data_IF_099784382831
#
_entry.id   IF_099784382831
#
_cell.length_a   1.000
_cell.length_b   1.000
_cell.length_c   1.000
_cell.angle_alpha   90.00
_cell.angle_beta   90.00
_cell.angle_gamma   90.00
#
_symmetry.space_group_name_H-M   'P 1'
#
loop_
_entity.id
_entity.type
_entity.pdbx_description
1 polymer ?
#
# COMPACT_ATOMS: atom_id res chain seq x y z
N UNK A 1 8.24 -20.79 -3.81
CA UNK A 1 9.48 -20.43 -4.93
C UNK A 1 10.10 -19.16 -4.73
N UNK A 2 9.49 -17.75 -4.39
CA UNK A 2 10.01 -16.62 -4.08
C UNK A 2 10.44 -16.70 -2.82
N UNK A 3 10.41 -17.19 -2.02
CA UNK A 3 11.24 -16.72 -1.08
C UNK A 3 12.63 -17.77 -0.68
N UNK A 4 12.53 -19.07 -1.40
CA UNK A 4 13.73 -19.43 -1.57
C UNK A 4 15.21 -18.66 -2.55
N UNK A 5 14.12 -18.19 -3.73
CA UNK A 5 15.15 -17.05 -4.92
C UNK A 5 15.70 -15.83 -4.02
N UNK A 6 15.46 -15.50 -3.28
CA UNK A 6 15.99 -14.20 -2.89
C UNK A 6 17.36 -15.18 -1.42
N UNK A 7 16.84 -16.14 -0.72
CA UNK A 7 17.45 -16.63 0.30
C UNK A 7 18.84 -17.37 -0.29
N UNK A 8 18.69 -17.81 -1.39
CA UNK A 8 20.19 -18.73 -2.51
C UNK A 8 21.03 -17.42 -3.34
N UNK A 9 20.60 -16.41 -2.51
CA UNK A 9 21.98 -15.41 -3.56
C UNK A 9 22.62 -15.07 -2.07
N UNK A 10 24.04 -15.37 -1.59
CA UNK A 10 25.16 -14.65 -1.09
C UNK A 10 24.53 -14.31 0.49
N UNK A 11 23.63 -14.94 1.78
CA UNK A 11 23.66 -14.10 2.85
C UNK A 11 24.72 -13.82 3.58
N UNK A 12 25.75 -14.36 2.86
CA UNK A 12 26.92 -13.29 3.70
C UNK A 12 27.33 -11.71 3.44
N UNK A 13 26.19 -11.50 2.68
CA UNK A 13 26.52 -9.93 2.92
C UNK A 13 25.27 -8.72 3.24
N UNK A 14 24.72 -9.67 4.27
CA UNK A 14 23.58 -8.85 4.32
C UNK A 14 23.76 -8.08 6.02
N UNK A 15 24.17 -6.65 6.33
CA UNK A 15 23.78 -6.16 7.91
C UNK A 15 22.55 -6.72 8.38
N UNK A 16 22.97 -6.80 9.46
CA UNK A 16 21.84 -7.37 10.38
C UNK A 16 21.35 -5.91 11.50
N UNK A 17 20.13 -5.46 11.37
CA UNK A 17 20.22 -4.43 12.34
C UNK A 17 18.93 -4.61 13.21
N UNK A 18 18.97 -3.89 14.65
CA UNK A 18 17.83 -3.98 15.69
C UNK A 18 17.71 -2.53 15.81
N UNK A 19 16.44 -1.84 16.24
CA UNK A 19 16.11 -0.41 16.20
C UNK A 19 15.08 -0.44 17.05
N UNK A 20 15.26 1.01 17.81
CA UNK A 20 13.86 1.28 18.91
C UNK A 20 13.74 2.54 17.72
N UNK A 21 12.50 2.76 18.14
CA UNK A 21 11.51 4.23 17.51
C UNK A 21 10.58 4.42 18.42
N UNK A 22 10.49 5.44 18.76
CA UNK A 22 9.40 6.80 18.98
C UNK A 22 8.68 7.15 18.10
N UNK A 23 7.41 7.71 18.83
CA UNK A 23 6.39 7.91 17.33
C UNK A 23 5.57 8.56 18.24
N UNK A 24 5.18 9.70 17.75
CA UNK A 24 4.05 10.91 18.40
C UNK A 24 3.47 11.36 17.01
N UNK A 25 1.74 11.61 17.51
CA UNK A 25 1.00 12.22 15.99
C UNK A 25 -0.04 12.29 16.56
N UNK A 26 -0.95 12.27 15.61
CA UNK A 26 -2.68 12.83 15.60
C UNK A 26 -3.69 12.08 15.22
N UNK A 27 -4.83 11.49 15.06
CA UNK A 27 -6.09 11.24 14.50
C UNK A 27 -6.22 12.32 13.71
N UNK A 28 -6.39 11.72 11.91
CA UNK A 28 -7.28 12.24 11.11
C UNK A 28 -8.71 11.79 10.85
N UNK A 29 -9.69 12.60 11.14
CA UNK A 29 -11.13 12.51 10.94
C UNK A 29 -11.46 12.64 9.85
N UNK A 30 -11.61 11.51 9.01
CA UNK A 30 -12.23 11.20 7.59
C UNK A 30 -13.94 10.91 7.60
N UNK A 31 -14.22 10.85 8.92
CA UNK A 31 -16.07 11.03 8.97
C UNK A 31 -16.63 11.86 9.68
N UNK A 32 -17.31 12.55 9.51
CA UNK A 32 -17.88 13.47 10.82
C UNK A 32 -18.86 12.29 11.55
N UNK A 33 -18.36 11.31 12.01
CA UNK A 33 -19.16 10.06 12.73
C UNK A 33 -17.76 10.07 14.20
N UNK A 34 -16.53 10.06 13.80
CA UNK A 34 -15.77 10.15 14.30
C UNK A 34 -14.58 11.36 14.93
N UNK A 35 -15.41 12.57 15.05
CA UNK A 35 -14.45 13.71 14.89
C UNK A 35 -14.10 13.96 16.16
N UNK A 36 -15.30 14.07 16.68
CA UNK A 36 -15.14 14.43 18.38
C UNK A 36 -14.54 13.36 19.07
N UNK A 37 -14.37 12.28 18.89
CA UNK A 37 -12.62 11.11 19.10
C UNK A 37 -11.82 11.07 18.63
N UNK A 38 -11.71 12.12 17.63
CA UNK A 38 -10.14 12.51 16.77
C UNK A 38 -9.25 13.00 17.37
N UNK A 39 -9.41 13.47 18.32
CA UNK A 39 -8.82 15.08 19.34
C UNK A 39 -8.13 14.29 19.87
N UNK A 40 -7.80 13.21 19.79
CA UNK A 40 -6.10 12.60 20.89
C UNK A 40 -5.10 12.69 20.18
N UNK A 41 -3.30 12.22 20.82
CA UNK A 41 -2.39 12.41 20.04
C UNK A 41 -2.12 11.16 20.50
N UNK A 42 -1.95 10.39 19.83
CA UNK A 42 -1.73 8.57 19.84
C UNK A 42 0.35 9.26 19.86
N UNK A 43 0.62 8.12 20.69
CA UNK A 43 2.14 7.63 20.41
C UNK A 43 2.63 6.25 20.85
N UNK A 44 3.85 6.03 20.50
CA UNK A 44 4.09 4.90 20.37
C UNK A 44 5.58 4.28 20.57
N UNK A 45 5.63 3.16 20.91
CA UNK A 45 7.04 2.66 21.18
C UNK A 45 7.21 1.77 20.04
N UNK A 46 8.17 1.17 18.81
CA UNK A 46 8.44 0.24 18.32
C UNK A 46 9.70 -0.10 17.93
N UNK A 47 9.78 -1.28 18.36
CA UNK A 47 11.15 -2.36 18.42
C UNK A 47 11.05 -2.93 16.81
N UNK A 48 12.47 -3.35 16.12
CA UNK A 48 13.01 -3.44 14.48
C UNK A 48 13.46 -4.47 14.84
N UNK A 49 14.00 -5.56 13.91
CA UNK A 49 15.10 -6.82 13.41
C UNK A 49 14.97 -6.39 12.15
N UNK A 50 15.77 -6.37 11.13
CA UNK A 50 16.18 -5.75 9.58
C UNK A 50 17.13 -6.37 9.23
N UNK A 51 17.61 -7.19 8.16
CA UNK A 51 18.19 -7.30 6.95
C UNK A 51 18.31 -6.17 6.11
N UNK A 52 19.61 -5.66 5.94
CA UNK A 52 20.13 -4.83 5.11
C UNK A 52 21.04 -5.23 4.09
N UNK A 53 20.32 -5.53 2.96
CA UNK A 53 20.82 -6.39 1.71
C UNK A 53 21.88 -5.39 0.94
N UNK A 54 23.14 -5.91 0.83
CA UNK A 54 24.29 -5.49 0.19
C UNK A 54 24.90 -6.22 -1.01
N UNK A 55 24.48 -6.96 -1.79
CA UNK A 55 24.46 -7.78 -2.63
C UNK A 55 23.43 -7.40 -3.95
N UNK A 56 24.85 -7.40 -5.40
CA UNK A 56 24.34 -7.19 -6.33
C UNK A 56 23.00 -7.45 -7.10
N UNK A 57 22.08 -8.89 -6.53
CA UNK A 57 21.00 -8.66 -7.07
C UNK A 57 19.97 -7.97 -6.50
N UNK A 58 19.79 -7.65 -4.85
CA UNK A 58 19.13 -6.69 -4.21
C UNK A 58 19.03 -5.31 -4.60
N UNK A 59 20.76 -4.93 -5.24
CA UNK A 59 20.47 -3.69 -6.03
C UNK A 59 20.27 -3.41 -7.28
N UNK A 60 20.19 -4.82 -7.89
CA UNK A 60 19.42 -4.87 -9.54
C UNK A 60 18.11 -4.43 -9.39
N UNK A 61 17.49 -5.01 -8.00
CA UNK A 61 15.63 -5.17 -8.46
C UNK A 61 15.32 -3.65 -7.76
N UNK A 62 16.03 -2.84 -6.76
CA UNK A 62 15.57 -1.56 -6.30
C UNK A 62 16.57 -0.54 -6.36
N UNK A 63 17.83 -0.80 -7.57
CA UNK A 63 18.77 0.51 -7.77
C UNK A 63 19.18 1.18 -7.09
N UNK A 64 19.29 0.33 -5.49
CA UNK A 64 19.43 0.66 -3.76
C UNK A 64 19.83 -0.49 -3.01
N UNK A 65 20.14 -0.04 -1.96
CA UNK A 65 19.88 -1.48 -1.13
C UNK A 65 18.99 -1.21 0.32
N UNK A 66 17.97 -2.27 0.17
CA UNK A 66 16.65 -2.69 0.90
C UNK A 66 16.81 -3.01 2.24
N UNK A 67 16.06 -3.03 3.24
CA UNK A 67 16.41 -3.08 3.95
C UNK A 67 14.86 -4.28 4.10
N UNK A 68 14.95 -5.73 4.50
CA UNK A 68 13.26 -6.13 4.90
C UNK A 68 13.83 -6.72 6.27
N UNK A 69 12.06 -6.00 6.94
CA UNK A 69 12.34 -6.43 8.58
C UNK A 69 11.44 -6.59 9.04
N UNK A 70 11.14 -7.45 10.03
CA UNK A 70 9.49 -7.34 11.10
C UNK A 70 9.87 -6.24 12.12
N UNK A 71 9.08 -5.55 12.65
CA UNK A 71 8.23 -4.57 13.90
C UNK A 71 7.67 -4.77 14.48
N UNK A 72 7.80 -4.85 16.10
CA UNK A 72 6.78 -5.13 16.68
C UNK A 72 6.43 -3.86 17.91
N UNK A 73 5.29 -2.94 17.48
CA UNK A 73 5.21 -2.04 18.62
C UNK A 73 3.68 -1.95 18.96
N UNK A 74 4.08 -1.17 20.34
CA UNK A 74 2.53 -0.47 20.90
C UNK A 74 2.07 1.07 20.78
N UNK A 75 1.03 1.25 20.67
CA UNK A 75 0.44 2.33 20.44
C UNK A 75 -0.44 2.88 21.40
N UNK A 76 -0.60 3.68 22.44
CA UNK A 76 -1.56 4.15 22.75
C UNK A 76 -2.06 5.34 22.01
N UNK A 77 -3.50 5.07 22.21
CA UNK A 77 -4.38 6.61 21.18
C UNK A 77 -4.66 7.40 21.98
N UNK A 78 -4.24 7.91 23.37
CA UNK A 78 -4.75 8.97 24.08
C UNK A 78 -6.12 9.44 24.35
N UNK A 79 -7.04 7.85 24.52
CA UNK A 79 -8.15 8.11 24.16
C UNK A 79 -8.51 6.40 24.99
N UNK A 80 -8.45 5.86 25.91
CA UNK A 80 -8.23 4.99 26.96
C UNK A 80 -9.69 4.52 26.96
N UNK A 81 -10.50 5.23 26.88
CA UNK A 81 -12.65 4.79 27.01
C UNK A 81 -12.74 4.26 25.83
N UNK A 82 -12.42 5.04 25.26
CA UNK A 82 -13.06 4.63 23.58
C UNK A 82 -11.88 3.99 22.75
N UNK A 83 -11.00 4.01 22.51
CA UNK A 83 -9.87 3.85 21.41
C UNK A 83 -9.29 2.58 22.11
N UNK A 84 -8.82 2.70 23.35
CA UNK A 84 -7.60 2.13 23.66
C UNK A 84 -6.50 2.00 23.26
N UNK A 85 -5.39 0.58 23.19
CA UNK A 85 -4.26 0.85 22.80
C UNK A 85 -3.88 -0.54 21.66
N UNK A 86 -3.16 -0.40 20.84
CA UNK A 86 -2.94 -1.38 19.57
C UNK A 86 -1.64 -1.74 19.90
N UNK A 87 -1.08 -3.25 19.54
CA UNK A 87 -0.27 -4.15 19.51
C UNK A 87 0.02 -4.46 18.07
N UNK A 88 1.07 -4.40 17.62
CA UNK A 88 0.94 -4.56 16.02
C UNK A 88 2.50 -5.30 15.84
N UNK A 89 2.27 -5.86 14.82
CA UNK A 89 2.94 -6.95 14.04
C UNK A 89 3.06 -6.62 12.85
N UNK A 90 4.41 -6.25 12.08
CA UNK A 90 4.01 -5.09 10.59
C UNK A 90 5.59 -6.58 10.23
N UNK A 91 5.47 -6.31 8.96
CA UNK A 91 6.60 -6.85 8.21
C UNK A 91 6.58 -5.59 7.18
N UNK A 92 7.91 -5.16 6.75
CA UNK A 92 8.47 -4.26 5.88
C UNK A 92 9.93 -4.27 5.23
N UNK A 93 8.82 -3.60 4.07
CA UNK A 93 10.24 -3.57 3.05
C UNK A 93 10.90 -2.12 3.16
N UNK A 94 11.98 -1.73 3.13
CA UNK A 94 12.61 -0.16 2.92
C UNK A 94 13.86 -0.31 2.09
N UNK A 95 13.43 0.60 0.69
CA UNK A 95 14.57 0.79 -0.04
C UNK A 95 15.01 2.18 0.26
N UNK A 96 16.65 2.23 0.50
CA UNK A 96 17.68 3.48 0.78
C UNK A 96 17.91 4.11 -0.77
N UNK A 97 17.91 5.29 -0.02
CA UNK A 97 18.25 6.34 -1.54
C UNK A 97 19.98 6.82 -1.10
N UNK A 98 20.62 6.06 -1.72
CA UNK A 98 22.06 6.40 -1.60
C UNK A 98 22.59 6.17 -0.31
N UNK A 99 22.05 4.49 0.14
CA UNK A 99 22.38 3.82 1.62
C UNK A 99 23.89 3.94 1.94
N UNK A 100 25.11 4.05 0.78
CA UNK A 100 26.84 4.30 1.45
C UNK A 100 26.81 5.30 1.72
N UNK A 101 25.95 6.49 1.40
CA UNK A 101 26.32 8.11 1.93
C UNK A 101 25.95 8.05 3.45
N UNK A 102 26.99 9.23 4.32
CA UNK A 102 26.61 9.25 5.69
C UNK A 102 24.98 9.56 6.12
N UNK A 103 24.43 10.44 5.14
CA UNK A 103 23.17 10.89 5.28
C UNK A 103 22.21 10.03 4.53
N UNK A 104 21.12 9.45 4.31
CA UNK A 104 20.39 9.00 3.44
C UNK A 104 18.70 8.87 3.52
N UNK A 105 18.06 8.93 2.51
CA UNK A 105 16.71 8.83 2.61
C UNK A 105 16.15 7.39 2.52
N UNK A 106 15.32 6.70 3.34
CA UNK A 106 14.30 5.88 3.00
C UNK A 106 13.02 5.82 2.97
N UNK A 107 12.07 4.85 2.21
CA UNK A 107 11.04 5.01 2.00
C UNK A 107 10.28 3.59 3.09
N UNK A 108 9.79 3.68 3.79
CA UNK A 108 9.27 2.10 4.64
C UNK A 108 8.10 2.19 3.90
N UNK A 109 7.54 0.86 3.66
CA UNK A 109 6.04 0.44 3.40
C UNK A 109 6.09 -0.96 4.33
N UNK A 110 4.82 -0.92 5.40
CA UNK A 110 4.85 -2.20 6.15
C UNK A 110 3.20 -2.80 6.17
N UNK A 111 2.97 -3.87 6.13
CA UNK A 111 1.51 -4.47 6.65
C UNK A 111 1.63 -5.52 7.63
N UNK A 112 0.61 -5.93 7.95
CA UNK A 112 0.82 -6.81 9.30
C UNK A 112 -0.41 -7.46 10.04
N UNK A 113 -0.61 -7.39 11.09
CA UNK A 113 -1.37 -7.67 12.23
C UNK A 113 -1.19 -6.52 13.32
N UNK A 114 -2.58 -5.98 14.21
CA UNK A 114 -2.57 -5.58 15.01
C UNK A 114 -3.86 -6.03 15.65
N UNK A 115 -3.51 -6.41 17.17
CA UNK A 115 -4.23 -6.86 18.53
C UNK A 115 -4.93 -5.09 19.19
N UNK A 116 -5.93 -4.84 19.07
CA UNK A 116 -6.24 -3.63 19.54
C UNK A 116 -7.51 -4.21 21.17
N UNK A 117 -7.01 -3.53 22.25
CA UNK A 117 -7.50 -3.94 23.26
C UNK A 117 -9.37 -3.52 23.56
N UNK A 118 -9.81 -2.13 22.94
CA UNK A 118 -10.80 -1.91 23.31
C UNK A 118 -11.30 -1.70 22.03
N UNK A 119 -12.42 -2.25 21.65
CA UNK A 119 -13.00 -2.49 20.14
C UNK A 119 -14.69 -1.95 20.43
N UNK A 120 -15.32 -1.27 19.42
CA UNK A 120 -16.54 -1.01 19.29
C UNK A 120 -17.19 -2.25 19.70
N UNK A 121 -18.15 -1.96 21.12
CA UNK A 121 -19.33 -2.70 21.57
C UNK A 121 -20.62 -2.07 21.74
N UNK A 122 -21.83 -2.65 21.06
CA UNK A 122 -22.79 -1.71 21.34
C UNK A 122 -23.56 -0.90 22.79
N UNK A 123 -23.17 -1.94 23.59
CA UNK A 123 -23.42 -1.83 25.07
C UNK A 123 -22.84 -0.83 26.06
N UNK A 124 -21.27 -1.71 26.02
CA UNK A 124 -20.37 -0.97 26.61
C UNK A 124 -19.01 0.00 26.11
N UNK A 125 -18.99 0.14 24.34
CA UNK A 125 -18.38 1.08 23.67
C UNK A 125 -18.76 1.35 22.19
N UNK A 126 -20.03 2.07 22.40
CA UNK A 126 -20.76 2.16 21.17
C UNK A 126 -19.97 3.76 20.91
N UNK A 127 -19.39 3.93 21.17
CA UNK A 127 -18.48 5.30 20.71
C UNK A 127 -17.40 5.05 19.85
N UNK A 128 -16.69 4.14 19.52
CA UNK A 128 -15.83 3.24 18.82
C UNK A 128 -16.14 2.58 17.75
N UNK A 129 -16.04 3.61 16.13
CA UNK A 129 -16.60 3.69 15.07
C UNK A 129 -15.72 3.06 13.83
N UNK A 130 -14.14 3.22 14.93
CA UNK A 130 -13.11 2.84 14.14
C UNK A 130 -12.85 1.46 13.73
N UNK A 131 -12.93 0.77 14.85
CA UNK A 131 -13.13 -0.97 14.88
C UNK A 131 -13.45 -1.81 15.97
N UNK A 132 -14.06 -2.80 15.14
CA UNK A 132 -15.05 -3.59 15.53
C UNK A 132 -14.54 -5.00 16.23
N UNK A 133 -13.49 -5.10 16.02
CA UNK A 133 -12.81 -6.46 15.78
C UNK A 133 -11.22 -6.33 16.64
N UNK A 134 -10.79 -7.26 17.18
CA UNK A 134 -9.79 -7.53 18.10
C UNK A 134 -8.59 -7.75 17.20
N UNK A 135 -8.53 -8.37 15.85
CA UNK A 135 -7.59 -8.36 15.01
C UNK A 135 -7.58 -7.70 14.01
N UNK A 136 -7.27 -6.57 13.71
CA UNK A 136 -7.38 -5.81 12.35
C UNK A 136 -5.69 -6.09 11.07
N UNK A 137 -5.88 -5.20 10.64
CA UNK A 137 -4.75 -4.84 9.66
C UNK A 137 -3.81 -3.26 9.72
N UNK A 138 -2.70 -3.34 9.88
CA UNK A 138 -2.25 -2.11 9.96
C UNK A 138 -1.47 -2.18 8.59
N UNK A 139 -1.75 -0.88 8.18
CA UNK A 139 -0.79 -0.62 6.67
C UNK A 139 -0.04 0.63 7.15
N UNK A 140 1.30 0.58 7.00
CA UNK A 140 2.00 1.89 7.29
C UNK A 140 3.08 2.34 5.97
N UNK A 141 3.19 3.24 5.93
CA UNK A 141 4.14 4.08 5.05
C UNK A 141 4.81 4.94 6.12
N UNK A 142 6.52 4.97 5.52
CA UNK A 142 7.48 5.91 6.42
C UNK A 142 7.80 6.82 5.55
N UNK A 143 8.27 7.96 5.61
CA UNK A 143 9.68 8.93 4.89
C UNK A 143 10.93 9.23 6.03
N UNK A 144 11.95 8.97 5.92
CA UNK A 144 12.88 8.78 6.76
C UNK A 144 14.13 9.08 6.53
N UNK A 145 14.74 10.12 6.72
CA UNK A 145 16.31 11.12 7.54
C UNK A 145 17.18 9.67 7.97
N UNK A 146 17.74 8.81 7.66
CA UNK A 146 19.05 8.44 8.11
C UNK A 146 20.11 8.95 8.43
N UNK A 147 20.66 9.00 9.28
CA UNK A 147 22.49 9.45 9.53
C UNK A 147 22.94 9.05 10.53
N UNK A 148 24.10 8.26 9.91
CA UNK A 148 25.27 7.50 10.09
C UNK A 148 25.91 7.89 11.31
N UNK A 149 26.00 7.65 12.55
CA UNK A 149 26.58 8.58 13.85
C UNK A 149 27.93 7.41 13.75
N UNK A 150 28.08 6.00 13.16
CA UNK A 150 29.42 5.52 13.20
C UNK A 150 28.99 4.29 12.54
N UNK A 151 30.08 2.96 12.08
CA UNK A 151 29.94 1.83 11.45
C UNK A 151 28.94 1.14 11.92
N UNK A 152 28.61 1.66 13.52
CA UNK A 152 27.56 0.16 14.15
C UNK A 152 25.89 1.30 14.55
N UNK A 153 25.73 2.42 14.63
CA UNK A 153 24.90 3.48 15.49
C UNK A 153 23.83 4.35 13.95
N UNK A 154 22.78 4.31 13.78
CA UNK A 154 22.24 4.80 12.73
C UNK A 154 20.81 5.81 13.31
N UNK A 155 20.86 6.95 13.40
CA UNK A 155 20.15 8.52 13.58
C UNK A 155 19.11 8.16 13.11
N UNK A 156 17.49 7.72 13.15
CA UNK A 156 16.81 7.78 11.68
C UNK A 156 15.50 9.28 12.28
N UNK A 157 14.97 9.73 12.08
CA UNK A 157 14.08 10.79 11.95
C UNK A 157 13.20 10.84 10.82
N UNK A 158 11.87 10.83 11.15
CA UNK A 158 10.79 11.31 9.99
C UNK A 158 9.19 11.19 10.20
N UNK A 159 8.31 11.23 9.17
CA UNK A 159 7.12 10.78 9.46
C UNK A 159 6.66 9.54 8.30
N UNK A 160 5.83 9.03 9.46
CA UNK A 160 4.54 8.39 9.28
C UNK A 160 3.61 8.53 9.39
N UNK A 161 2.82 7.18 8.55
CA UNK A 161 1.74 7.37 8.31
C UNK A 161 0.95 5.79 8.34
N UNK A 162 0.14 5.72 9.31
CA UNK A 162 -0.31 4.61 9.86
C UNK A 162 -2.20 4.63 9.56
N UNK A 163 -2.50 3.45 8.66
CA UNK A 163 -3.89 3.41 8.63
C UNK A 163 -3.90 1.20 9.54
N UNK A 164 -5.04 1.72 10.59
CA UNK A 164 -5.40 0.37 10.67
C UNK A 164 -7.15 -0.16 11.18
N UNK A 165 -7.24 -0.99 9.90
CA UNK A 165 -8.77 -1.33 9.84
C UNK A 165 -9.17 -2.73 9.73
N UNK A 166 -10.08 -3.09 10.22
CA UNK A 166 -10.59 -4.87 10.22
C UNK A 166 -10.70 -5.33 8.71
N UNK A 167 -10.58 -4.70 7.38
CA UNK A 167 -10.44 -4.74 6.41
C UNK A 167 -12.12 -4.87 5.89
N UNK A 168 -13.08 -4.29 6.53
CA UNK A 168 -14.42 -4.80 6.37
C UNK A 168 -15.24 -6.35 6.72
N UNK A 169 -14.36 -7.16 7.49
CA UNK A 169 -14.96 -7.67 8.32
C UNK A 169 -16.27 -7.80 9.21
N UNK A 170 -16.26 -6.62 9.95
CA UNK A 170 -17.26 -6.47 10.77
C UNK A 170 -17.38 -4.64 10.82
N UNK A 171 -18.66 -4.75 11.23
CA UNK A 171 -18.91 -3.10 10.96
C UNK A 171 -19.03 -2.66 12.70
N UNK A 172 -19.17 -1.37 13.07
CA UNK A 172 -18.41 -0.42 12.14
C UNK A 172 -17.03 -0.80 11.89
N UNK A 173 -16.49 0.30 10.83
CA UNK A 173 -15.30 0.15 10.27
C UNK A 173 -14.85 1.26 9.62
N UNK A 174 -14.35 2.20 10.40
CA UNK A 174 -14.14 3.48 10.08
C UNK A 174 -12.33 3.47 9.53
N UNK A 175 -11.73 2.41 10.26
CA UNK A 175 -10.66 2.57 10.58
C UNK A 175 -9.85 3.86 11.07
N UNK A 176 -8.93 3.22 11.68
CA UNK A 176 -7.72 4.55 12.67
C UNK A 176 -6.69 5.14 11.14
N UNK A 177 -7.13 6.65 11.04
CA UNK A 177 -5.88 7.19 10.14
C UNK A 177 -4.55 8.01 11.35
N UNK A 178 -3.25 7.88 11.23
CA UNK A 178 -2.53 8.64 12.43
C UNK A 178 -1.41 8.86 11.68
N UNK A 179 -1.37 10.06 10.93
CA UNK A 179 0.38 10.54 10.86
C UNK A 179 0.99 10.84 12.11
N UNK A 180 2.17 10.32 12.43
CA UNK A 180 3.33 10.57 13.17
C UNK A 180 4.52 11.00 13.06
N UNK A 181 5.28 11.74 13.73
CA UNK A 181 6.32 12.20 13.59
C UNK A 181 7.26 11.10 14.11
N UNK A 182 8.31 10.66 13.83
CA UNK A 182 9.15 9.62 14.56
C UNK A 182 10.54 9.95 14.68
N UNK A 183 10.91 9.37 16.33
CA UNK A 183 12.45 9.44 16.22
C UNK A 183 13.15 8.23 16.56
N UNK A 184 14.07 7.58 16.06
CA UNK A 184 14.68 6.06 16.57
C UNK A 184 16.20 6.13 16.35
N UNK A 185 16.73 5.08 16.78
CA UNK A 185 18.11 4.57 16.88
C UNK A 185 18.00 3.12 16.36
N UNK A 186 19.17 2.93 15.03
CA UNK A 186 19.27 1.48 14.69
C UNK A 186 20.68 1.55 15.28
N UNK A 187 20.90 -0.12 15.64
CA UNK A 187 22.15 -0.55 15.91
C UNK A 187 22.24 -1.74 14.85
N UNK A 188 23.73 -2.25 14.35
CA UNK A 188 23.54 -2.36 13.25
C UNK A 188 25.01 -4.11 13.90
N UNK A 189 24.28 -4.52 14.59
CA UNK A 189 25.16 -6.15 14.89
C UNK A 189 26.26 -6.92 14.15
N UNK A 190 25.97 -6.87 12.56
CA UNK A 190 26.52 -7.10 11.64
C UNK A 190 26.87 -5.69 10.39
N UNK A 191 27.87 -5.52 10.19
CA UNK A 191 28.12 -3.90 9.89
C UNK A 191 28.42 -5.04 8.34
N UNK A 192 28.06 -4.30 6.78
CA UNK A 192 28.32 -5.03 6.28
C UNK A 192 28.96 -3.16 5.47
N UNK A 193 29.72 -3.34 4.12
CA UNK A 193 29.93 -2.67 2.88
C UNK A 193 28.73 -2.35 2.08
N UNK A 194 28.26 -0.88 1.63
CA UNK A 194 27.52 -0.41 0.41
C UNK A 194 28.52 0.01 -0.74
N UNK A 195 28.37 -1.05 -1.14
CA UNK A 195 29.52 -0.68 -2.76
C UNK A 195 28.45 0.53 -3.88
N UNK A 196 29.36 1.60 -4.17
CA UNK A 196 29.00 2.51 -5.48
C UNK A 196 28.79 1.12 -6.78
N UNK A 197 27.82 1.42 -6.91
CA UNK A 197 27.61 0.31 -8.44
C UNK A 197 26.48 1.23 -9.22
N UNK A 198 27.35 0.91 -10.44
CA UNK A 198 26.20 1.77 -11.73
C UNK A 198 25.15 0.46 -12.52
N UNK A 199 24.34 1.21 -13.24
CA UNK A 199 23.20 0.62 -13.45
C UNK A 199 23.60 -0.51 -15.16
N UNK A 200 23.34 -1.54 -14.81
CA UNK A 200 23.57 -2.12 -16.02
C UNK A 200 22.87 -2.23 -17.45
N UNK A 201 23.07 -2.39 -18.50
CA UNK A 201 22.72 -2.67 -19.87
C UNK A 201 21.29 -3.09 -19.04
N UNK A 202 20.97 -4.47 -18.69
CA UNK A 202 19.77 -4.97 -18.35
C UNK A 202 18.80 -4.13 -17.83
N UNK A 203 19.43 -2.94 -16.90
CA UNK A 203 18.77 -2.15 -16.37
C UNK A 203 18.42 -1.19 -17.48
N UNK A 204 18.56 -0.57 -18.18
CA UNK A 204 18.43 0.22 -18.92
C UNK A 204 17.07 0.00 -20.17
N UNK A 205 17.34 -1.38 -20.18
CA UNK A 205 16.07 -2.19 -21.02
C UNK A 205 14.92 -1.45 -20.33
N UNK A 206 14.97 -1.67 -18.90
CA UNK A 206 13.54 -1.76 -17.88
C UNK A 206 13.34 -0.41 -17.70
N UNK A 207 14.06 0.61 -18.46
CA UNK A 207 13.66 1.82 -18.42
C UNK A 207 13.04 2.67 -19.75
N UNK A 208 12.36 0.94 -20.71
CA UNK A 208 11.89 1.65 -21.85
C UNK A 208 10.35 2.15 -21.37
N UNK A 209 9.62 2.70 -22.51
CA UNK A 209 8.46 2.87 -22.44
C UNK A 209 7.22 1.58 -22.78
N UNK A 210 6.57 1.03 -21.85
CA UNK A 210 5.65 -0.15 -22.32
C UNK A 210 4.53 0.43 -22.28
N UNK A 211 3.76 -0.45 -23.29
CA UNK A 211 2.32 -0.66 -24.10
C UNK A 211 1.78 -1.66 -23.39
N UNK A 212 0.80 -1.47 -22.59
CA UNK A 212 -0.01 -2.84 -22.05
C UNK A 212 -1.23 -2.33 -21.95
N UNK A 213 -2.06 -3.65 -22.21
CA UNK A 213 -3.26 -4.02 -21.63
C UNK A 213 -3.41 -5.43 -20.81
N UNK A 214 -4.36 -5.11 -20.61
CA UNK A 214 -5.15 -6.29 -19.31
C UNK A 214 -6.76 -6.29 -19.54
N UNK A 215 -7.40 -7.50 -19.01
CA UNK A 215 -8.61 -8.28 -18.63
C UNK A 215 -8.81 -7.97 -17.32
N UNK A 216 -9.82 -7.52 -16.80
CA UNK A 216 -10.09 -7.75 -15.25
C UNK A 216 -11.20 -8.19 -14.79
N UNK A 217 -11.86 -8.46 -14.10
CA UNK A 217 -12.78 -9.37 -13.41
C UNK A 217 -13.46 -9.51 -12.01
N UNK A 218 -14.29 -9.53 -11.67
CA UNK A 218 -14.75 -9.42 -10.09
C UNK A 218 -16.07 -9.80 -9.97
N UNK A 219 -16.28 -10.96 -9.00
CA UNK A 219 -18.22 -10.60 -8.51
C UNK A 219 -18.40 -10.01 -7.63
N UNK A 220 -19.55 -8.94 -8.00
CA UNK A 220 -19.28 -7.81 -7.16
C UNK A 220 -21.05 -7.91 -6.44
N UNK A 221 -21.24 -8.22 -5.25
CA UNK A 221 -22.82 -7.95 -4.77
C UNK A 221 -23.27 -6.64 -4.86
N UNK A 222 -24.65 -7.14 -5.20
CA UNK A 222 -25.98 -5.61 -4.87
C UNK A 222 -26.20 -5.14 -3.32
N UNK A 223 -25.87 -3.92 -3.48
CA UNK A 223 -26.63 -3.12 -2.23
C UNK A 223 -27.46 -3.63 -1.20
N UNK A 224 -28.62 -3.85 -2.24
CA UNK A 224 -30.13 -4.33 -1.76
C UNK A 224 -30.10 -5.54 -2.13
N UNK A 225 -29.24 -6.57 -2.61
CA UNK A 225 -29.27 -8.16 -2.37
C UNK A 225 -27.58 -9.09 -1.97
N UNK A 226 -27.28 -8.71 -0.77
CA UNK A 226 -26.07 -8.78 -0.67
C UNK A 226 -25.60 -10.24 -0.62
N UNK A 227 -26.17 -11.21 -1.03
CA UNK A 227 -26.19 -12.56 -1.58
C UNK A 227 -26.10 -13.00 -3.10
N UNK A 228 -26.82 -12.12 -3.68
CA UNK A 228 -26.42 -11.67 -5.10
C UNK A 228 -25.06 -11.48 -5.90
N UNK A 229 -24.24 -12.16 -6.49
CA UNK A 229 -22.89 -11.97 -7.13
C UNK A 229 -23.48 -11.71 -8.25
N UNK A 230 -22.98 -10.42 -8.89
CA UNK A 230 -22.82 -10.29 -10.39
C UNK A 230 -21.73 -10.37 -10.92
N UNK A 231 -21.29 -10.80 -12.07
CA UNK A 231 -19.99 -10.28 -12.74
C UNK A 231 -20.04 -8.57 -13.26
N UNK A 232 -18.40 -8.13 -12.80
CA UNK A 232 -18.25 -6.89 -13.30
C UNK A 232 -16.82 -7.67 -14.00
N UNK A 233 -17.00 -6.68 -15.07
CA UNK A 233 -15.73 -7.44 -16.27
C UNK A 233 -15.34 -6.10 -16.96
N UNK A 234 -14.22 -6.01 -17.58
CA UNK A 234 -13.38 -4.62 -17.81
C UNK A 234 -12.25 -4.89 -18.76
N UNK A 235 -11.63 -4.51 -19.48
CA UNK A 235 -10.50 -3.93 -20.35
C UNK A 235 -9.72 -2.45 -20.17
N UNK A 236 -8.23 -2.81 -19.54
CA UNK A 236 -7.88 -1.39 -19.89
C UNK A 236 -6.38 -1.46 -20.46
N UNK A 237 -6.36 -0.60 -20.56
CA UNK A 237 -4.78 -0.11 -22.06
C UNK A 237 -4.30 1.17 -21.73
N UNK A 238 -2.59 1.41 -21.27
CA UNK A 238 -2.03 2.48 -20.85
C UNK A 238 -0.53 2.27 -21.26
N UNK A 239 0.04 3.37 -21.41
CA UNK A 239 1.27 3.70 -21.77
C UNK A 239 2.07 3.96 -19.76
N UNK A 240 3.05 2.81 -19.96
CA UNK A 240 3.65 3.29 -18.58
C UNK A 240 5.31 3.88 -19.22
N UNK A 241 5.41 4.90 -18.92
CA UNK A 241 6.64 5.90 -19.31
C UNK A 241 7.59 6.09 -18.15
N UNK A 242 8.85 5.83 -17.96
CA UNK A 242 9.43 5.93 -16.83
C UNK A 242 10.07 6.79 -16.72
N UNK A 243 10.04 8.01 -15.41
CA UNK A 243 10.73 8.71 -15.40
C UNK A 243 12.00 8.87 -14.29
N UNK A 244 12.05 7.91 -13.70
CA UNK A 244 13.05 7.32 -12.68
C UNK A 244 13.33 6.16 -12.24
N UNK A 245 14.31 5.81 -11.39
CA UNK A 245 15.13 4.11 -11.29
C UNK A 245 13.93 3.46 -11.09
N UNK A 246 12.99 3.45 -10.47
CA UNK A 246 12.30 2.45 -10.02
C UNK A 246 10.25 3.64 -10.20
N UNK A 247 10.30 4.74 -10.99
CA UNK A 247 9.07 5.37 -11.21
C UNK A 247 8.94 5.95 -12.34
N UNK A 248 7.63 5.35 -12.97
CA UNK A 248 7.44 5.44 -14.04
C UNK A 248 5.80 6.50 -14.02
N UNK A 249 5.69 7.20 -15.22
CA UNK A 249 4.36 7.79 -15.20
C UNK A 249 2.95 7.16 -16.22
N UNK A 250 1.90 6.99 -16.03
CA UNK A 250 0.35 5.98 -16.68
C UNK A 250 -0.05 6.92 -17.29
N UNK A 251 -0.63 6.51 -18.05
CA UNK A 251 -1.52 7.30 -18.62
C UNK A 251 -2.57 6.21 -19.59
N UNK A 252 -3.81 6.51 -19.60
CA UNK A 252 -4.84 5.25 -20.40
C UNK A 252 -6.10 5.43 -20.89
N UNK A 253 -6.49 4.02 -20.57
CA UNK A 253 -8.21 4.23 -21.07
C UNK A 253 -9.02 2.62 -20.12
N UNK A 254 -9.89 3.11 -19.77
CA UNK A 254 -10.46 1.64 -19.46
C UNK A 254 -11.73 1.80 -19.29
N UNK A 255 -12.34 0.23 -19.81
CA UNK A 255 -13.46 0.05 -20.25
C UNK A 255 -14.38 -0.80 -19.18
N UNK A 256 -15.57 -0.55 -18.50
CA UNK A 256 -16.14 -1.67 -17.58
C UNK A 256 -17.54 -1.96 -18.00
N UNK A 257 -17.74 -3.16 -17.80
CA UNK A 257 -19.46 -3.49 -18.32
C UNK A 257 -19.34 -4.37 -16.67
N UNK A 258 -20.21 -3.67 -15.80
CA UNK A 258 -20.72 -3.46 -14.35
C UNK A 258 -22.31 -3.96 -14.46
N UNK A 259 -22.25 -5.65 -14.06
CA UNK A 259 -23.97 -5.86 -13.93
C UNK A 259 -24.92 -5.70 -13.40
N UNK A 260 -24.42 -5.21 -12.20
CA UNK A 260 -24.84 -5.05 -11.23
C UNK A 260 -25.57 -3.74 -11.34
N UNK A 261 -24.97 -2.58 -12.17
CA UNK A 261 -25.52 -1.36 -12.75
C UNK A 261 -26.36 -1.74 -13.72
N UNK A 262 -26.62 -2.83 -14.50
CA UNK A 262 -27.38 -3.19 -15.37
C UNK A 262 -28.96 -3.66 -14.61
N UNK A 263 -28.49 -4.69 -13.84
CA UNK A 263 -29.54 -5.22 -13.06
C UNK A 263 -30.42 -4.14 -12.10
N UNK A 264 -29.56 -3.18 -12.31
CA UNK A 264 -30.03 -1.97 -11.25
C UNK A 264 -31.21 -0.85 -12.64
N UNK A 265 -30.82 -0.87 -13.60
CA UNK A 265 -31.63 -0.22 -14.56
C UNK A 265 -32.79 -0.73 -14.88
N UNK A 266 -32.79 -2.46 -15.14
CA UNK A 266 -33.53 -2.89 -15.25
C UNK A 266 -34.61 -3.15 -14.90
N UNK A 267 -34.37 -2.73 -13.61
CA UNK A 267 -35.77 -2.91 -12.24
C UNK A 267 -36.20 -1.64 -12.28
N UNK A 268 -35.06 -0.35 -12.22
CA UNK A 268 -35.76 1.19 -12.30
C UNK A 268 -36.46 1.44 -13.63
N UNK A 269 -36.32 0.32 -14.73
CA UNK A 269 -37.15 0.37 -16.31
C UNK A 269 -36.54 1.64 -17.18
N UNK A 270 -35.33 1.50 -16.93
CA UNK A 270 -34.08 3.01 -17.45
C UNK A 270 -33.75 2.27 -18.38
N UNK A 271 -33.61 2.42 -19.93
CA UNK A 271 -33.28 1.90 -21.14
C UNK A 271 -32.04 2.91 -21.11
N UNK A 272 -30.81 3.13 -19.99
CA UNK A 272 -29.78 3.63 -19.91
C UNK A 272 -28.81 2.39 -20.54
N UNK A 273 -27.51 2.57 -20.86
CA UNK A 273 -26.19 2.00 -21.25
C UNK A 273 -25.87 1.84 -19.46
N UNK A 274 -25.08 0.60 -19.00
CA UNK A 274 -24.87 0.18 -18.31
C UNK A 274 -23.27 0.36 -18.05
N UNK A 275 -22.66 0.70 -19.09
CA UNK A 275 -21.50 0.56 -19.38
C UNK A 275 -20.44 1.71 -18.98
N UNK A 276 -19.38 1.46 -18.65
CA UNK A 276 -18.58 3.09 -18.72
C UNK A 276 -17.42 3.31 -18.70
N UNK A 277 -17.06 4.39 -19.62
CA UNK A 277 -15.38 4.37 -20.08
C UNK A 277 -14.73 5.74 -19.47
N UNK A 278 -13.45 5.33 -19.56
CA UNK A 278 -12.58 6.16 -18.55
C UNK A 278 -11.38 6.90 -19.00
N UNK A 279 -11.13 7.58 -18.66
CA UNK A 279 -9.55 7.67 -18.98
C UNK A 279 -8.78 7.77 -17.26
N UNK A 280 -7.28 7.53 -17.70
CA UNK A 280 -5.91 6.91 -16.58
C UNK A 280 -5.11 7.96 -16.26
N UNK A 281 -4.85 8.52 -15.59
CA UNK A 281 -3.38 9.15 -15.62
C UNK A 281 -2.83 8.64 -14.13
N UNK A 282 -1.23 8.51 -14.08
CA UNK A 282 -0.77 7.78 -12.35
C UNK A 282 0.69 7.93 -12.49
N UNK A 283 1.06 7.08 -11.86
CA UNK A 283 2.24 6.61 -11.52
C UNK A 283 2.16 5.03 -11.40
N UNK A 284 3.39 4.47 -11.63
CA UNK A 284 3.93 3.19 -11.46
C UNK A 284 5.00 3.33 -10.42
N UNK A 285 5.61 2.37 -9.45
CA UNK A 285 6.53 2.09 -8.71
C UNK A 285 6.60 0.45 -9.41
N UNK A 286 8.10 0.72 -9.81
CA UNK A 286 8.94 -0.79 -10.70
C UNK A 286 9.52 -1.19 -9.38
N UNK A 287 9.55 -1.90 -8.60
CA UNK A 287 10.45 -2.99 -7.86
C UNK A 287 10.49 -4.39 -8.49
N UNK A 288 11.69 -4.93 -8.67
CA UNK A 288 11.71 -6.26 -9.65
C UNK A 288 10.82 -6.27 -10.76
N UNK A 289 10.22 -7.37 -10.34
CA UNK A 289 8.83 -8.00 -11.29
C UNK A 289 7.45 -7.52 -11.03
N UNK A 290 7.25 -6.73 -9.53
CA UNK A 290 6.50 -5.81 -9.00
C UNK A 290 6.24 -4.88 -9.73
N UNK A 291 5.14 -4.06 -9.77
CA UNK A 291 4.47 -2.82 -10.26
C UNK A 291 3.77 -2.63 -9.19
N UNK A 292 3.40 -1.37 -8.28
CA UNK A 292 2.34 -0.95 -7.90
C UNK A 292 1.87 0.22 -8.45
N UNK A 293 0.65 0.65 -8.99
CA UNK A 293 0.05 1.47 -9.91
C UNK A 293 -0.87 1.97 -8.73
N UNK A 294 -1.05 3.55 -9.01
CA UNK A 294 -2.06 4.56 -8.50
C UNK A 294 -1.92 5.47 -9.63
N UNK A 295 -3.63 5.39 -10.07
CA UNK A 295 -3.83 5.81 -10.67
C UNK A 295 -5.13 6.88 -10.33
N UNK A 296 -5.93 7.94 -11.16
CA UNK A 296 -6.74 8.73 -11.26
C UNK A 296 -7.24 8.36 -12.45
N UNK A 297 -8.68 7.85 -12.53
CA UNK A 297 -9.29 7.93 -13.64
C UNK A 297 -10.95 8.88 -13.68
N UNK A 298 -11.27 9.13 -14.77
CA UNK A 298 -11.97 10.23 -14.87
C UNK A 298 -13.64 9.69 -15.68
N UNK A 299 -14.61 9.42 -15.59
CA UNK A 299 -15.21 8.90 -16.63
C UNK A 299 -15.60 9.56 -17.67
N UNK A 300 -15.53 9.61 -19.24
CA UNK A 300 -15.45 9.99 -19.71
C UNK A 300 -16.78 9.68 -20.88
N UNK A 301 -17.04 8.28 -20.48
CA UNK A 301 -18.12 7.95 -20.70
C UNK A 301 -19.31 7.13 -19.64
N UNK A 302 -20.31 8.04 -18.72
CA UNK A 302 -20.70 7.28 -18.39
C UNK A 302 -22.49 7.54 -18.25
N UNK A 303 -23.65 7.11 -19.30
CA UNK A 303 -24.79 7.77 -19.56
C UNK A 303 -25.67 7.27 -17.84
N UNK A 304 -25.27 6.19 -17.25
CA UNK A 304 -25.89 6.16 -15.93
C UNK A 304 -24.66 6.90 -14.57
N UNK A 305 -25.02 8.13 -14.15
CA UNK A 305 -24.49 8.23 -12.72
C UNK A 305 -24.20 7.59 -11.61
N UNK A 306 -24.15 6.96 -11.16
CA UNK A 306 -23.99 6.15 -10.49
C UNK A 306 -23.19 6.49 -8.66
N UNK A 307 -21.93 6.93 -9.20
CA UNK A 307 -21.31 7.35 -8.56
C UNK A 307 -20.46 8.55 -9.29
N UNK A 308 -19.49 8.92 -8.03
CA UNK A 308 -18.82 10.77 -8.66
C UNK A 308 -18.08 10.40 -9.71
N UNK A 309 -17.92 11.67 -10.37
CA UNK A 309 -17.30 10.95 -11.58
C UNK A 309 -15.54 10.59 -12.14
N UNK A 310 -14.67 10.97 -10.51
CA UNK A 310 -13.75 10.29 -10.51
C UNK A 310 -13.47 9.66 -9.40
N UNK A 311 -12.22 8.80 -9.69
CA UNK A 311 -12.36 7.54 -8.51
C UNK A 311 -10.60 7.35 -8.63
N UNK A 312 -10.20 6.43 -7.67
CA UNK A 312 -8.81 5.49 -7.44
C UNK A 312 -8.82 4.54 -8.23
N UNK A 313 -7.29 3.79 -8.48
CA UNK A 313 -6.93 2.78 -8.57
C UNK A 313 -6.20 2.74 -7.91
N UNK A 314 -5.82 1.01 -7.41
CA UNK A 314 -4.57 1.13 -6.26
C UNK A 314 -4.28 -0.30 -6.89
N UNK A 315 -3.25 -0.77 -7.60
CA UNK A 315 -2.92 -2.22 -8.14
C UNK A 315 -1.67 -2.32 -8.06
N UNK A 316 -1.37 -3.64 -7.82
CA UNK A 316 -0.66 -4.63 -7.59
C UNK A 316 -0.55 -5.45 -8.46
N UNK A 317 0.90 -5.52 -9.08
CA UNK A 317 1.05 -6.98 -10.68
C UNK A 317 2.69 -7.59 -10.71
N UNK A 318 2.22 -8.46 -10.82
CA UNK A 318 3.73 -9.24 -10.88
C UNK A 318 3.87 -9.35 -12.63
N UNK A 319 5.31 -8.90 -13.04
CA UNK A 319 5.17 -9.13 -14.35
C UNK A 319 6.46 -10.21 -14.75
N UNK A 320 5.95 -11.66 -15.41
CA UNK A 320 7.00 -12.39 -15.74
C UNK A 320 7.92 -11.70 -16.77
N UNK A 321 8.89 -12.87 -16.70
CA UNK A 321 10.26 -12.43 -17.97
C UNK A 321 9.49 -12.19 -19.25
N UNK A 322 8.30 -12.81 -19.69
CA UNK A 322 8.08 -12.73 -21.27
C UNK A 322 6.84 -11.61 -21.06
N UNK A 323 6.30 -11.61 -21.63
CA UNK A 323 5.02 -10.06 -21.80
C UNK A 323 3.49 -10.66 -21.01
N UNK A 324 3.15 -11.62 -20.73
CA UNK A 324 2.39 -11.74 -19.20
C UNK A 324 2.45 -10.80 -18.16
N UNK A 325 1.29 -10.55 -17.46
CA UNK A 325 1.28 -9.69 -16.27
C UNK A 325 0.05 -10.43 -15.70
N UNK A 326 0.12 -10.67 -14.23
CA UNK A 326 -1.14 -10.98 -13.25
C UNK A 326 -0.96 -9.77 -12.24
N UNK A 327 -2.37 -9.39 -11.50
CA UNK A 327 -2.15 -8.43 -10.73
C UNK A 327 -3.46 -8.59 -10.03
N UNK A 328 -3.77 -7.65 -8.96
CA UNK A 328 -5.14 -7.19 -8.09
C UNK A 328 -5.36 -5.63 -8.23
N UNK A 329 -6.17 -5.19 -8.36
CA UNK A 329 -6.84 -4.06 -8.56
C UNK A 329 -8.02 -3.42 -7.82
N UNK A 330 -7.47 -2.27 -7.04
CA UNK A 330 -8.79 -2.15 -6.01
C UNK A 330 -8.94 -0.42 -6.89
N UNK A 331 -10.76 -0.56 -6.95
CA UNK A 331 -11.00 0.69 -7.07
C UNK A 331 -11.67 0.71 -6.37
N UNK A 332 -11.56 2.61 -5.74
CA UNK A 332 -12.67 3.32 -4.90
C UNK A 332 -12.90 4.94 -5.23
N UNK A 333 -13.88 5.26 -4.98
CA UNK A 333 -14.33 6.61 -4.97
C UNK A 333 -14.22 7.49 -3.83
N UNK A 334 -13.09 8.42 -3.91
CA UNK A 334 -12.90 8.88 -2.49
C UNK A 334 -12.28 8.03 -1.78
N UNK A 335 -13.22 7.80 -0.04
CA UNK A 335 -12.65 6.69 0.60
C UNK A 335 -13.30 5.46 0.99
N UNK A 336 -14.00 5.57 -0.45
CA UNK A 336 -14.94 4.23 -0.60
C UNK A 336 -15.19 3.27 -1.40
N UNK A 337 -14.02 2.10 -1.17
CA UNK A 337 -13.99 1.02 -1.88
C UNK A 337 -15.34 0.32 -2.72
N UNK A 338 -14.98 0.26 -3.82
CA UNK A 338 -16.32 0.36 -4.75
C UNK A 338 -16.14 -1.43 -5.19
N UNK A 339 -15.29 -1.98 -5.86
CA UNK A 339 -14.40 -3.09 -5.80
C UNK A 339 -13.24 -3.62 -5.96
N UNK A 340 -12.79 -4.56 -5.73
CA UNK A 340 -11.60 -5.72 -5.91
C UNK A 340 -11.85 -6.56 -7.34
N UNK A 341 -10.37 -5.76 -7.92
CA UNK A 341 -10.74 -6.98 -9.60
C UNK A 341 -9.34 -7.40 -9.55
N UNK A 342 -9.43 -8.90 -10.02
CA UNK A 342 -8.09 -9.88 -10.64
C UNK A 342 -8.33 -9.08 -11.83
N UNK A 343 -6.33 -9.31 -12.32
CA UNK A 343 -6.20 -9.43 -13.79
C UNK A 343 -5.13 -9.81 -14.30
N UNK A 344 -5.18 -10.19 -15.35
CA UNK A 344 -4.24 -10.60 -16.74
C UNK A 344 -4.01 -10.29 -17.76
N UNK A 345 -2.80 -9.91 -18.05
CA UNK A 345 -2.44 -8.75 -19.21
C UNK A 345 -1.43 -9.14 -20.21
N UNK A 346 -1.17 -8.25 -21.22
CA UNK A 346 0.45 -8.21 -21.78
C UNK A 346 0.93 -7.28 -22.32
N UNK A 347 2.07 -7.14 -22.19
CA UNK A 347 3.47 -5.70 -22.16
C UNK A 347 3.74 -6.10 -23.91
N UNK A 348 3.86 -4.64 -24.46
CA UNK A 348 4.62 -4.53 -25.17
C UNK A 348 5.45 -3.46 -25.63
#
# INVERSE_FOLDING_TARGET
>A
MLARAVWQGDSSRAAINIGLTGHTGFIIPHSRDIRDISGSNPWGIEADVSLHFTNERAWQYLQGYPRLGAALAYYNFDNPEVLGSAYTLLLYAEPFLSAHRRFSLSFRFGAGLAYMDNIYDPDTNPDNLFYSTRISFPLEINLLGNYRLSERWMLRAGGTYKHISNGGLRQPNKGINFPSATLGLSYTLRPATFPVRQASAGMREQQKRHFLVALFGTGKDRRDEPSSKLPLLGITAYVSQPIGRISALTGGAEWIADYTLRKYLEDDAEGRNFQRGALLVGHELRIGRFRFNQQLGVYVYAPYKARDPVYQRWGLEYHTDGRMFYGINLKAHRHVADFLDARVGLRF
#
